data_IF_669974114155
#
_entry.id   IF_669974114155
#
_cell.length_a   1.000
_cell.length_b   1.000
_cell.length_c   1.000
_cell.angle_alpha   90.00
_cell.angle_beta   90.00
_cell.angle_gamma   90.00
#
_symmetry.space_group_name_H-M   'P 1'
#
loop_
_entity.id
_entity.type
_entity.pdbx_description
1 polymer ?
#
# COMPACT_ATOMS: atom_id res chain seq x y z
N UNK A 1 -26.69 -5.39 7.70
CA UNK A 1 -25.61 -6.31 8.75
C UNK A 1 -25.19 -4.87 9.48
N UNK A 2 -24.82 -4.75 10.40
CA UNK A 2 -24.08 -3.63 11.13
C UNK A 2 -22.33 -4.18 11.09
N UNK A 3 -22.14 -2.92 10.53
CA UNK A 3 -21.14 -2.67 9.31
C UNK A 3 -19.35 -2.90 10.44
N UNK A 4 -19.94 -2.68 11.69
CA UNK A 4 -18.80 -2.29 12.83
C UNK A 4 -18.80 -3.95 13.06
N UNK A 5 -19.80 -4.84 13.33
CA UNK A 5 -19.97 -5.90 13.55
C UNK A 5 -18.91 -7.29 12.63
N UNK A 6 -18.99 -6.26 11.02
CA UNK A 6 -18.62 -6.85 10.18
C UNK A 6 -16.90 -6.64 9.82
N UNK A 7 -16.82 -5.94 10.84
CA UNK A 7 -14.90 -5.16 10.68
C UNK A 7 -14.29 -5.93 11.58
N UNK A 8 -15.09 -6.39 12.82
CA UNK A 8 -14.53 -7.01 13.98
C UNK A 8 -14.21 -8.20 13.65
N UNK A 9 -15.08 -8.83 12.57
CA UNK A 9 -14.68 -10.30 12.22
C UNK A 9 -13.68 -9.74 11.37
N UNK A 10 -13.46 -9.17 10.65
CA UNK A 10 -12.47 -9.01 9.50
C UNK A 10 -10.93 -9.28 10.39
N UNK A 11 -11.44 -8.19 11.64
CA UNK A 11 -9.99 -7.80 12.42
C UNK A 11 -9.32 -9.00 12.82
N UNK A 12 -10.26 -9.86 13.56
CA UNK A 12 -9.95 -11.08 13.96
C UNK A 12 -9.19 -11.66 13.57
N UNK A 13 -9.72 -12.03 12.03
CA UNK A 13 -9.46 -12.98 11.06
C UNK A 13 -7.88 -12.51 10.68
N UNK A 14 -7.53 -11.07 10.70
CA UNK A 14 -6.30 -10.98 10.15
C UNK A 14 -5.44 -10.83 11.05
N UNK A 15 -5.62 -11.02 11.87
CA UNK A 15 -4.71 -11.11 13.43
C UNK A 15 -4.94 -12.21 14.23
N UNK A 16 -5.23 -13.00 13.78
CA UNK A 16 -5.29 -14.30 14.30
C UNK A 16 -3.74 -15.02 14.30
N UNK A 17 -3.22 -14.99 15.40
CA UNK A 17 -1.85 -15.83 15.78
C UNK A 17 -1.83 -17.53 15.33
N UNK A 18 -2.01 -17.70 14.67
CA UNK A 18 -1.79 -19.26 14.07
C UNK A 18 -0.50 -19.55 14.56
N UNK A 19 0.83 -18.91 14.66
CA UNK A 19 2.14 -19.66 14.92
C UNK A 19 2.84 -19.33 16.39
N UNK A 20 1.14 -18.99 17.03
CA UNK A 20 1.67 -18.41 18.50
C UNK A 20 2.40 -17.72 18.73
N UNK A 21 3.20 -16.70 17.88
CA UNK A 21 4.16 -15.37 18.19
C UNK A 21 3.51 -15.00 19.46
N UNK A 22 2.92 -14.49 19.89
CA UNK A 22 2.43 -14.14 21.39
C UNK A 22 2.32 -12.28 21.09
N UNK A 23 3.20 -11.86 19.97
CA UNK A 23 3.28 -10.42 19.92
C UNK A 23 2.01 -9.93 19.05
N UNK A 24 1.82 -10.57 18.55
CA UNK A 24 0.98 -10.08 17.73
C UNK A 24 -0.81 -9.48 17.77
N UNK A 25 -1.05 -10.25 19.01
CA UNK A 25 -2.07 -10.14 19.64
C UNK A 25 -2.13 -8.70 20.61
N UNK A 26 -0.63 -8.42 21.13
CA UNK A 26 -0.32 -7.49 21.83
C UNK A 26 -0.33 -5.91 20.97
N UNK A 27 -0.02 -6.27 19.80
CA UNK A 27 0.51 -5.43 18.92
C UNK A 27 -1.16 -4.74 17.78
N UNK A 28 -2.03 -5.68 18.11
CA UNK A 28 -3.35 -5.51 17.63
C UNK A 28 -4.03 -4.50 18.54
N UNK A 29 -4.08 -4.97 19.86
CA UNK A 29 -4.56 -4.19 20.52
C UNK A 29 -3.81 -2.74 21.27
N UNK A 30 -2.87 -2.84 21.20
CA UNK A 30 -2.12 -1.30 21.16
C UNK A 30 -2.91 -0.66 19.83
N UNK A 31 -2.86 -1.12 18.76
CA UNK A 31 -2.97 -0.13 18.02
C UNK A 31 -5.03 -0.11 17.62
N UNK A 32 -5.66 -0.79 18.35
CA UNK A 32 -6.98 -0.71 18.47
C UNK A 32 -7.13 0.27 19.99
N UNK A 33 -6.85 -0.13 20.43
CA UNK A 33 -7.28 1.25 21.61
C UNK A 33 -6.71 2.72 20.92
N UNK A 34 -5.48 2.79 20.19
CA UNK A 34 -5.25 4.00 19.97
C UNK A 34 -6.08 4.49 18.77
N UNK A 35 -6.88 3.55 18.43
CA UNK A 35 -7.69 4.37 16.89
C UNK A 35 -8.90 4.55 17.35
N UNK A 36 -9.18 3.81 18.41
CA UNK A 36 -10.69 3.52 19.14
C UNK A 36 -12.00 2.73 18.71
N UNK A 37 -11.31 1.72 17.85
CA UNK A 37 -12.60 1.11 17.27
C UNK A 37 -11.80 0.05 15.95
N UNK A 38 -12.85 -1.01 15.50
CA UNK A 38 -11.79 -1.84 14.51
C UNK A 38 -10.95 -1.23 13.40
N UNK A 39 -9.72 -1.93 13.16
CA UNK A 39 -8.57 -1.16 12.14
C UNK A 39 -9.28 -1.24 11.19
N UNK A 40 -9.80 -2.26 10.35
CA UNK A 40 -9.88 -2.42 8.84
C UNK A 40 -10.88 -1.34 8.46
N UNK A 41 -12.22 -0.99 9.44
CA UNK A 41 -13.35 -0.45 9.44
C UNK A 41 -12.33 1.47 9.34
N UNK A 42 -11.45 1.70 10.08
CA UNK A 42 -11.01 2.91 10.77
C UNK A 42 -10.04 3.35 9.32
N UNK A 43 -10.00 2.49 8.53
CA UNK A 43 -8.40 2.33 7.02
C UNK A 43 -9.27 2.25 6.10
N UNK A 44 -10.58 1.64 6.25
CA UNK A 44 -11.30 1.98 5.20
C UNK A 44 -12.54 3.02 5.14
N UNK A 45 -12.80 3.63 6.19
CA UNK A 45 -13.28 5.08 5.94
C UNK A 45 -12.73 6.47 5.63
N UNK A 46 -11.47 5.90 5.91
CA UNK A 46 -10.51 7.11 5.91
C UNK A 46 -10.14 7.05 4.29
N UNK A 47 -9.80 5.78 4.05
CA UNK A 47 -9.86 5.58 2.33
C UNK A 47 -10.85 6.23 1.50
N UNK A 48 -12.18 5.72 2.10
CA UNK A 48 -13.29 6.44 1.36
C UNK A 48 -13.79 7.61 1.40
N UNK A 49 -13.03 8.70 2.47
CA UNK A 49 -13.11 10.08 2.39
C UNK A 49 -12.47 10.72 1.74
N UNK A 50 -10.94 10.21 1.71
CA UNK A 50 -10.07 10.75 0.67
C UNK A 50 -10.50 10.53 -0.54
N UNK A 51 -11.33 9.82 -1.25
CA UNK A 51 -12.04 9.76 -2.26
C UNK A 51 -13.81 10.48 -2.67
N UNK A 52 -14.03 10.67 -1.08
CA UNK A 52 -15.37 11.17 -1.25
C UNK A 52 -15.67 12.76 -2.36
N UNK A 53 -14.25 13.22 -2.55
CA UNK A 53 -14.71 14.30 -3.70
C UNK A 53 -14.33 14.56 -4.93
N UNK A 54 -13.60 12.96 -5.38
CA UNK A 54 -13.01 12.74 -6.38
C UNK A 54 -13.26 11.31 -6.99
N UNK A 55 -13.27 10.85 -8.16
CA UNK A 55 -13.48 9.37 -8.15
C UNK A 55 -12.46 8.41 -9.26
N UNK A 56 -10.90 9.32 -9.08
CA UNK A 56 -9.80 9.39 -9.64
C UNK A 56 -8.61 9.99 -8.67
N UNK A 57 -7.71 9.19 -8.79
CA UNK A 57 -6.00 9.92 -8.63
C UNK A 57 -5.28 8.97 -8.16
N UNK A 58 -4.04 9.45 -8.11
CA UNK A 58 -3.10 8.72 -7.82
C UNK A 58 -3.15 8.01 -6.21
N UNK A 59 -2.95 6.76 -5.77
CA UNK A 59 -2.15 6.49 -4.46
C UNK A 59 -0.71 5.78 -4.46
N UNK A 60 -0.06 6.51 -3.60
CA UNK A 60 1.46 5.90 -3.52
C UNK A 60 1.36 4.99 -2.42
N UNK A 61 1.61 3.85 -2.91
CA UNK A 61 1.96 2.55 -1.86
C UNK A 61 3.79 2.36 -1.61
N UNK A 62 4.11 2.55 -0.67
CA UNK A 62 5.74 1.63 -0.12
C UNK A 62 5.41 0.31 0.46
N UNK A 63 6.18 -0.04 0.17
CA UNK A 63 6.17 -1.55 -0.12
C UNK A 63 7.56 -2.36 -0.32
N UNK A 64 7.82 -4.11 0.34
CA UNK A 64 8.99 -4.79 0.24
C UNK A 64 9.82 -4.32 1.41
N UNK A 65 10.28 -5.65 1.67
CA UNK A 65 10.94 -5.74 2.85
C UNK A 65 12.52 -7.09 1.59
N UNK A 66 13.89 -6.28 2.21
CA UNK A 66 14.78 -6.77 1.23
C UNK A 66 15.01 -8.26 2.45
N UNK A 67 15.18 -9.26 1.61
CA UNK A 67 16.01 -10.35 2.64
C UNK A 67 17.59 -10.92 2.56
N UNK A 68 18.84 -10.38 3.14
CA UNK A 68 19.75 -10.20 2.78
C UNK A 68 20.26 -11.89 2.85
N UNK A 69 19.50 -13.17 3.58
CA UNK A 69 19.73 -14.54 3.07
C UNK A 69 19.18 -14.93 1.98
N UNK A 70 18.39 -14.11 1.50
CA UNK A 70 17.67 -15.02 0.38
C UNK A 70 18.56 -13.93 -0.72
N UNK A 71 18.81 -13.12 -1.39
CA UNK A 71 19.35 -12.11 -1.75
C UNK A 71 18.30 -11.59 -2.59
N UNK A 72 16.80 -11.42 -2.14
CA UNK A 72 15.44 -11.17 -3.05
C UNK A 72 14.63 -10.33 -1.48
N UNK A 73 13.58 -9.93 -2.00
CA UNK A 73 12.38 -9.52 -0.93
C UNK A 73 11.90 -10.68 -0.47
N UNK A 74 10.90 -10.25 -0.10
CA UNK A 74 9.94 -11.17 0.27
C UNK A 74 8.68 -10.84 0.12
N UNK A 75 7.74 -11.65 -0.45
CA UNK A 75 6.42 -11.46 -0.84
C UNK A 75 5.33 -11.04 0.08
N UNK A 76 5.04 -10.37 1.20
CA UNK A 76 4.64 -10.24 1.94
C UNK A 76 4.96 -8.61 1.80
N UNK A 77 3.57 -7.68 1.81
CA UNK A 77 3.79 -6.42 1.50
C UNK A 77 3.30 -6.54 0.19
N UNK A 78 3.81 -6.77 -0.55
CA UNK A 78 3.71 -6.50 -2.37
C UNK A 78 2.15 -7.56 -2.47
N UNK A 79 2.36 -8.54 -2.49
CA UNK A 79 0.83 -9.15 -2.50
C UNK A 79 -0.76 -8.33 -1.92
N UNK A 80 -0.64 -8.05 -1.22
CA UNK A 80 -1.62 -7.12 0.10
C UNK A 80 -1.65 -5.57 -1.07
N UNK A 81 -0.80 -5.23 -1.23
CA UNK A 81 -0.07 -4.05 -1.77
C UNK A 81 -0.96 -4.40 -3.28
N UNK A 82 -0.69 -5.05 -4.48
CA UNK A 82 -1.39 -5.25 -5.54
C UNK A 82 -3.47 -5.51 -5.54
N UNK A 83 -3.59 -6.59 -4.00
CA UNK A 83 -4.58 -6.42 -4.05
C UNK A 83 -5.50 -5.66 -3.42
N UNK A 84 -5.05 -4.28 -2.93
CA UNK A 84 -5.45 -2.99 -2.30
C UNK A 84 -5.63 -2.40 -3.19
N UNK A 85 -4.60 -1.86 -4.06
CA UNK A 85 -4.38 -1.37 -5.14
C UNK A 85 -5.41 -2.17 -6.16
N UNK A 86 -6.02 -2.79 -6.55
CA UNK A 86 -6.98 -3.67 -7.04
C UNK A 86 -7.93 -3.19 -6.90
N UNK A 87 -8.61 -2.92 -5.20
CA UNK A 87 -9.45 -2.82 -4.80
C UNK A 87 -9.78 -0.99 -5.20
N UNK A 88 -8.44 -0.60 -4.73
CA UNK A 88 -8.93 0.85 -5.30
C UNK A 88 -9.42 1.54 -6.52
N UNK A 89 -8.25 0.98 -7.00
CA UNK A 89 -8.50 1.02 -8.94
C UNK A 89 -10.22 0.69 -9.16
N UNK A 90 -10.61 -0.73 -8.28
CA UNK A 90 -12.19 -0.98 -8.93
C UNK A 90 -13.24 0.30 -8.63
N UNK A 91 -12.94 0.34 -6.96
CA UNK A 91 -13.89 1.54 -6.62
C UNK A 91 -14.25 2.63 -6.41
N UNK A 92 -12.77 2.94 -6.92
CA UNK A 92 -12.43 5.10 -6.85
C UNK A 92 -11.41 5.38 -7.84
N UNK A 93 -11.63 4.65 -9.00
CA UNK A 93 -10.27 4.78 -10.45
C UNK A 93 -9.16 4.98 -9.57
N UNK A 94 -8.68 4.65 -8.91
CA UNK A 94 -7.56 5.35 -8.34
C UNK A 94 -6.06 4.34 -9.20
N UNK A 95 -4.94 5.22 -9.20
CA UNK A 95 -3.95 4.92 -9.78
C UNK A 95 -2.78 4.14 -8.89
N UNK A 96 -2.33 3.41 -9.05
CA UNK A 96 -1.30 2.76 -8.22
C UNK A 96 0.47 2.89 -8.66
N UNK A 97 0.85 3.97 -7.41
CA UNK A 97 1.96 3.95 -7.69
C UNK A 97 2.92 3.56 -6.74
N UNK A 98 3.50 2.52 -7.07
CA UNK A 98 4.28 1.33 -6.10
C UNK A 98 5.71 1.98 -5.74
N UNK A 99 6.30 2.79 -4.61
CA UNK A 99 7.63 3.27 -4.57
C UNK A 99 8.39 1.47 -3.74
N UNK A 100 9.35 1.60 -4.38
CA UNK A 100 10.51 0.02 -3.20
C UNK A 100 11.63 0.34 -3.98
N UNK A 101 12.13 -0.70 -3.29
CA UNK A 101 14.14 -0.46 -3.38
C UNK A 101 14.03 -1.19 -4.68
N UNK A 102 15.22 -0.67 -5.66
CA UNK A 102 15.81 -1.33 -6.73
C UNK A 102 16.02 -2.69 -6.80
N UNK A 103 16.14 -3.62 -5.59
CA UNK A 103 16.50 -5.13 -5.95
C UNK A 103 14.75 -5.54 -5.93
N UNK A 104 14.01 -5.08 -5.60
CA UNK A 104 12.51 -5.28 -5.17
C UNK A 104 11.97 -5.25 -6.48
N UNK A 105 11.81 -3.80 -7.58
CA UNK A 105 11.47 -3.67 -8.64
C UNK A 105 10.38 -4.93 -9.42
N UNK A 106 11.47 -5.13 -9.67
CA UNK A 106 11.17 -6.97 -10.79
C UNK A 106 9.60 -7.68 -9.41
N UNK A 107 10.30 -8.12 -8.65
CA UNK A 107 9.28 -8.55 -7.86
C UNK A 107 7.87 -8.02 -7.69
N UNK A 108 7.93 -6.85 -7.36
CA UNK A 108 6.64 -5.96 -6.93
C UNK A 108 5.85 -5.93 -8.88
N UNK A 109 6.80 -5.81 -9.90
CA UNK A 109 5.94 -5.25 -11.11
C UNK A 109 5.59 -7.13 -11.52
N UNK A 110 5.74 -7.89 -11.20
CA UNK A 110 5.44 -9.37 -11.40
C UNK A 110 4.13 -9.79 -10.45
N UNK A 111 3.72 -9.17 -9.13
CA UNK A 111 3.12 -9.50 -7.84
C UNK A 111 1.67 -8.19 -8.84
N UNK A 112 2.22 -7.38 -9.24
CA UNK A 112 0.94 -6.30 -9.64
C UNK A 112 0.18 -6.34 -11.24
N UNK A 113 1.28 -7.04 -12.39
CA UNK A 113 0.83 -7.80 -13.07
C UNK A 113 0.02 -9.36 -13.16
N UNK A 114 0.27 -9.75 -12.03
CA UNK A 114 -1.09 -10.88 -11.33
C UNK A 114 -1.84 -10.50 -10.76
N UNK A 115 -1.82 -8.80 -9.87
CA UNK A 115 -3.19 -8.58 -9.45
C UNK A 115 -4.17 -8.20 -11.01
N UNK A 116 -3.66 -8.07 -11.93
CA UNK A 116 -4.40 -7.53 -13.18
C UNK A 116 -4.22 -6.33 -14.09
N UNK A 117 -2.83 -5.64 -13.59
CA UNK A 117 -2.21 -4.37 -13.84
C UNK A 117 -1.56 -4.13 -15.38
N UNK A 118 -1.91 -3.54 -15.58
CA UNK A 118 -0.32 -3.36 -17.20
C UNK A 118 0.46 -2.40 -15.96
N UNK A 119 1.57 -2.93 -15.89
CA UNK A 119 2.69 -2.24 -14.74
C UNK A 119 3.62 -1.31 -16.27
N UNK A 120 3.60 0.05 -16.45
CA UNK A 120 4.04 1.05 -16.78
C UNK A 120 4.54 2.28 -16.43
N UNK A 121 5.09 3.04 -17.35
CA UNK A 121 6.14 4.13 -17.07
C UNK A 121 4.95 5.43 -16.24
N UNK A 122 5.45 5.81 -15.33
CA UNK A 122 4.65 7.04 -14.46
C UNK A 122 3.70 7.95 -15.36
N UNK A 123 4.25 8.34 -15.98
CA UNK A 123 3.18 9.60 -16.85
C UNK A 123 1.98 8.47 -17.78
N UNK A 124 2.17 7.77 -18.30
CA UNK A 124 1.39 7.01 -19.00
C UNK A 124 0.71 6.38 -18.16
N UNK A 125 0.68 5.58 -17.10
CA UNK A 125 -0.26 5.13 -16.17
C UNK A 125 -1.08 6.26 -15.45
N UNK A 126 -0.52 7.31 -15.15
CA UNK A 126 -1.50 8.40 -14.65
C UNK A 126 -2.55 8.95 -15.45
N UNK A 127 -2.39 8.73 -17.13
CA UNK A 127 -2.89 9.88 -17.80
C UNK A 127 -4.01 8.36 -18.58
N UNK A 128 -3.71 7.39 -18.43
CA UNK A 128 -4.52 6.21 -18.45
C UNK A 128 -5.63 6.30 -17.91
N UNK A 129 -5.60 6.86 -16.67
CA UNK A 129 -6.66 6.63 -15.71
C UNK A 129 -7.72 8.18 -15.92
N UNK A 130 -7.67 9.26 -16.52
CA UNK A 130 -8.23 10.17 -17.13
C UNK A 130 -8.66 9.75 -18.20
N UNK A 131 -8.44 9.11 -18.80
CA UNK A 131 -9.28 8.19 -20.35
C UNK A 131 -10.26 7.30 -19.87
N UNK A 132 -10.44 6.68 -19.20
CA UNK A 132 -11.10 5.37 -18.39
C UNK A 132 -10.12 4.16 -18.81
N UNK A 133 -8.98 3.79 -19.16
CA UNK A 133 -8.49 2.68 -19.70
C UNK A 133 -7.64 2.26 -18.72
N UNK A 134 -7.88 2.83 -17.00
CA UNK A 134 -7.31 2.41 -16.19
C UNK A 134 -6.48 1.63 -15.23
N UNK A 135 -6.24 0.42 -15.83
CA UNK A 135 -5.83 -0.61 -15.40
C UNK A 135 -3.94 -0.65 -15.40
N UNK A 136 -3.53 0.39 -15.13
CA UNK A 136 -2.21 0.88 -14.89
C UNK A 136 -1.88 0.62 -13.65
N UNK A 137 -0.48 0.75 -13.47
CA UNK A 137 -0.05 1.00 -12.27
C UNK A 137 1.83 0.87 -12.65
N UNK A 138 2.32 2.01 -12.00
CA UNK A 138 3.75 2.02 -11.57
C UNK A 138 4.68 1.86 -10.94
N UNK A 139 5.80 1.46 -11.44
CA UNK A 139 6.65 0.93 -9.97
C UNK A 139 7.94 1.67 -10.24
N UNK A 140 8.55 2.99 -8.93
CA UNK A 140 9.17 3.67 -9.09
C UNK A 140 10.26 3.05 -8.49
N UNK A 141 11.56 2.91 -8.52
CA UNK A 141 12.54 3.17 -7.66
C UNK A 141 12.78 3.95 -6.87
N UNK A 142 13.52 3.58 -5.40
CA UNK A 142 13.41 4.78 -4.26
C UNK A 142 15.09 4.28 -3.87
N UNK A 143 15.43 5.67 -3.39
CA UNK A 143 16.96 5.89 -3.49
C UNK A 143 17.23 5.36 -1.47
N UNK A 144 18.37 4.67 -1.36
CA UNK A 144 18.44 4.34 0.19
C UNK A 144 19.09 5.11 0.77
N UNK A 145 19.95 6.35 0.39
CA UNK A 145 20.91 7.21 1.12
C UNK A 145 19.89 8.44 1.39
N UNK A 146 19.68 8.68 2.86
CA UNK A 146 18.85 9.36 3.63
C UNK A 146 18.06 11.03 3.20
N UNK A 147 19.39 11.51 2.70
CA UNK A 147 19.37 12.94 1.82
C UNK A 147 18.86 12.68 0.33
N UNK A 148 19.01 11.52 -0.43
CA UNK A 148 18.36 11.16 -1.18
C UNK A 148 16.52 10.80 -1.64
N UNK A 149 17.18 10.15 -0.48
CA UNK A 149 15.26 9.67 -0.07
C UNK A 149 14.13 10.81 0.32
N UNK A 150 14.74 11.98 0.71
CA UNK A 150 14.39 12.87 1.24
C UNK A 150 13.97 13.91 0.32
N UNK A 151 14.68 13.93 -0.39
CA UNK A 151 14.38 15.19 -1.76
C UNK A 151 13.74 14.28 -2.74
N UNK A 152 13.64 12.94 -3.05
CA UNK A 152 12.71 12.11 -3.63
C UNK A 152 11.53 11.86 -3.28
N UNK A 153 11.22 11.94 -2.23
CA UNK A 153 10.27 12.19 -1.04
C UNK A 153 9.27 13.11 -1.94
N UNK A 154 9.91 14.35 -1.22
CA UNK A 154 9.14 15.69 -1.66
C UNK A 154 9.01 15.62 -2.83
N UNK A 155 9.71 15.50 -4.04
CA UNK A 155 9.65 15.67 -5.38
C UNK A 155 8.34 14.42 -5.81
N UNK A 156 8.26 12.95 -5.33
CA UNK A 156 7.29 12.78 -5.67
C UNK A 156 5.56 13.23 -4.71
N UNK A 157 5.35 13.69 -3.56
CA UNK A 157 4.21 14.16 -3.19
C UNK A 157 4.12 15.59 -3.82
N UNK A 158 4.89 16.12 -4.37
CA UNK A 158 4.49 17.84 -5.18
C UNK A 158 4.16 17.31 -5.91
N UNK A 159 4.85 16.28 -6.88
CA UNK A 159 4.18 15.86 -8.42
C UNK A 159 2.87 14.85 -8.22
N UNK A 160 2.89 14.16 -7.23
CA UNK A 160 1.33 13.01 -7.41
C UNK A 160 0.86 13.70 -6.70
N UNK A 161 0.32 14.72 -5.59
CA UNK A 161 -0.55 15.13 -4.64
C UNK A 161 -1.29 13.78 -4.43
N UNK A 162 -0.76 13.21 -3.83
CA UNK A 162 -1.53 11.67 -3.78
C UNK A 162 -2.81 11.45 -3.07
N UNK A 163 -3.39 10.66 -3.30
CA UNK A 163 -4.58 10.57 -2.46
C UNK A 163 -4.55 10.24 -0.89
N UNK A 164 -4.25 9.09 -1.11
CA UNK A 164 -3.61 8.09 0.22
C UNK A 164 -2.12 7.97 -0.16
N UNK A 165 -1.18 7.74 0.87
CA UNK A 165 0.03 7.30 1.15
C UNK A 165 -0.15 6.00 2.04
N UNK A 166 0.34 4.60 1.56
CA UNK A 166 -0.02 3.41 2.34
C UNK A 166 1.03 2.61 2.38
N UNK A 167 1.54 2.83 3.48
CA UNK A 167 2.91 1.44 3.59
C UNK A 167 2.35 0.16 4.00
N UNK A 168 2.93 -0.94 3.49
CA UNK A 168 2.79 -1.99 3.85
C UNK A 168 3.66 -3.40 3.44
N UNK A 169 4.29 -3.71 4.69
CA UNK A 169 5.56 -4.63 5.13
C UNK A 169 6.76 -3.42 4.37
N UNK A 170 6.99 -2.10 4.69
CA UNK A 170 7.48 -1.52 4.82
C UNK A 170 8.87 -1.47 6.42
N UNK A 171 10.18 -1.55 6.08
CA UNK A 171 10.66 -1.26 7.22
C UNK A 171 10.53 0.47 8.11
N UNK A 172 9.82 0.42 8.63
CA UNK A 172 10.09 1.85 9.60
C UNK A 172 11.56 1.70 10.41
N UNK A 173 12.11 3.56 10.37
CA UNK A 173 13.34 3.55 10.93
C UNK A 173 13.03 3.77 12.67
N UNK A 174 13.67 2.57 13.48
CA UNK A 174 13.71 3.22 14.76
C UNK A 174 14.26 4.32 15.54
N UNK A 175 14.33 4.94 16.22
CA UNK A 175 15.04 5.85 16.97
C UNK A 175 16.61 5.05 17.13
N UNK A 176 17.39 6.09 16.53
CA UNK A 176 19.09 5.29 17.15
C UNK A 176 19.53 5.32 18.34
#
# INVERSE_FOLDING_TARGET
MDNALAAEQIDRLVTCDLNVRSFFPALYEAARSAQGGPLCQGAADRLHNAFANSSAGPVLFITGFYSPVLGVGEQDGPVGTAYLARVLEQAYGAVPVVVTDTGQIHLVTQTLRGGGFNVIGLETALESARIGKGKAASVIDFPVRLDDASREAQRLLDMLEPRAIIAIERPGRNVA
#
